data_IF_401182202561
#
_entry.id   IF_401182202561
#
_cell.length_a   1.000
_cell.length_b   1.000
_cell.length_c   1.000
_cell.angle_alpha   90.00
_cell.angle_beta   90.00
_cell.angle_gamma   90.00
#
_symmetry.space_group_name_H-M   'P 1'
#
loop_
_entity.id
_entity.type
_entity.pdbx_description
1 polymer ?
#
# COMPACT_ATOMS: atom_id res chain seq x y z
N UNK A 1 -6.70 16.43 -7.61
CA UNK A 1 -7.53 16.01 -6.59
C UNK A 1 -8.53 15.86 -7.52
N UNK A 2 -9.23 16.84 -8.24
CA UNK A 2 -10.54 16.02 -8.76
C UNK A 2 -10.88 14.60 -9.78
N UNK A 3 -9.47 14.57 -9.94
CA UNK A 3 -9.20 13.01 -11.15
C UNK A 3 -9.50 11.82 -10.24
N UNK A 4 -8.78 11.52 -8.57
CA UNK A 4 -8.93 11.06 -8.11
C UNK A 4 -10.48 10.34 -7.30
N UNK A 5 -11.68 11.20 -7.93
CA UNK A 5 -12.74 11.01 -6.95
C UNK A 5 -13.49 9.85 -8.73
N UNK A 6 -12.59 9.96 -9.28
CA UNK A 6 -13.33 9.02 -10.63
C UNK A 6 -13.59 7.37 -10.47
N UNK A 7 -12.39 7.14 -9.25
CA UNK A 7 -11.93 5.41 -9.22
C UNK A 7 -12.66 5.32 -7.75
N UNK A 8 -13.86 6.60 -7.59
CA UNK A 8 -14.62 5.98 -6.12
C UNK A 8 -15.37 4.77 -6.94
N UNK A 9 -16.07 4.26 -5.86
CA UNK A 9 -16.84 3.30 -6.07
C UNK A 9 -17.92 3.76 -6.69
N UNK A 10 -18.79 4.73 -6.13
CA UNK A 10 -19.87 5.28 -6.12
C UNK A 10 -20.06 6.09 -7.99
N UNK A 11 -18.91 6.62 -8.22
CA UNK A 11 -18.53 7.78 -9.83
C UNK A 11 -18.48 6.72 -10.05
N UNK A 12 -17.75 5.33 -10.34
CA UNK A 12 -17.04 4.28 -11.29
C UNK A 12 -18.44 3.27 -11.52
N UNK A 13 -19.16 3.08 -10.82
CA UNK A 13 -20.82 2.24 -11.07
C UNK A 13 -21.84 3.61 -11.51
N UNK A 14 -21.79 4.84 -10.82
CA UNK A 14 -22.79 5.79 -11.33
C UNK A 14 -22.63 5.68 -13.00
N UNK A 15 -24.22 5.84 -13.70
CA UNK A 15 -23.66 6.54 -15.03
C UNK A 15 -24.42 8.13 -15.00
N UNK A 16 -23.91 8.57 -14.19
CA UNK A 16 -24.37 10.05 -14.07
C UNK A 16 -23.39 11.13 -14.71
N UNK A 17 -23.22 12.46 -14.63
CA UNK A 17 -23.02 13.10 -15.83
C UNK A 17 -21.28 13.00 -15.29
N UNK A 18 -20.89 13.35 -13.79
CA UNK A 18 -19.94 13.21 -12.76
C UNK A 18 -19.16 12.30 -13.80
N UNK A 19 -19.09 11.25 -14.32
CA UNK A 19 -18.38 9.84 -15.24
C UNK A 19 -18.03 10.29 -16.06
N UNK A 20 -16.30 10.56 -16.41
CA UNK A 20 -15.61 10.70 -17.61
C UNK A 20 -15.90 9.59 -18.54
N UNK A 21 -16.32 10.01 -20.04
CA UNK A 21 -16.76 9.20 -20.89
C UNK A 21 -15.18 8.21 -21.41
N UNK A 22 -14.13 8.70 -20.81
CA UNK A 22 -12.78 7.94 -21.13
C UNK A 22 -12.20 8.19 -19.86
N UNK A 23 -11.59 6.81 -19.76
CA UNK A 23 -10.20 6.70 -18.21
C UNK A 23 -8.99 6.72 -19.03
N UNK A 24 -8.74 6.94 -20.54
CA UNK A 24 -7.32 7.19 -21.22
C UNK A 24 -7.04 8.39 -20.55
N UNK A 25 -7.54 9.66 -20.49
CA UNK A 25 -7.30 10.95 -20.12
C UNK A 25 -6.50 10.69 -18.61
N UNK A 26 -7.10 9.92 -18.10
CA UNK A 26 -6.55 9.74 -16.33
C UNK A 26 -4.91 8.63 -16.70
N UNK A 27 -5.08 7.35 -17.23
CA UNK A 27 -4.20 7.13 -17.73
C UNK A 27 -2.60 7.68 -18.30
N UNK A 28 -3.01 8.51 -19.48
CA UNK A 28 -2.00 9.40 -19.83
C UNK A 28 -1.27 10.01 -19.00
N UNK A 29 -1.96 10.05 -17.60
CA UNK A 29 -1.10 11.25 -16.47
C UNK A 29 -0.13 10.52 -15.84
N UNK A 30 -0.69 9.39 -15.50
CA UNK A 30 -0.31 7.84 -14.44
C UNK A 30 0.60 6.98 -15.49
N UNK A 31 1.36 7.12 -16.15
CA UNK A 31 2.44 6.04 -16.86
C UNK A 31 2.94 4.93 -16.29
N UNK A 32 3.08 5.09 -14.35
CA UNK A 32 3.34 4.56 -13.56
C UNK A 32 2.35 3.25 -13.26
N UNK A 33 1.18 3.74 -13.56
CA UNK A 33 0.24 2.57 -13.04
C UNK A 33 -0.20 1.47 -14.41
N UNK A 34 0.05 1.69 -15.72
CA UNK A 34 -0.36 1.14 -16.80
C UNK A 34 0.74 1.09 -17.72
N UNK A 35 1.45 -0.20 -18.43
CA UNK A 35 2.11 0.06 -19.30
C UNK A 35 1.40 0.78 -20.45
N UNK A 36 2.50 1.82 -21.25
CA UNK A 36 2.00 2.71 -22.71
C UNK A 36 1.45 1.22 -23.70
N UNK A 37 1.49 0.30 -23.74
CA UNK A 37 0.84 -0.64 -24.37
C UNK A 37 -0.57 -0.68 -24.79
N UNK A 38 -0.94 -0.14 -26.35
CA UNK A 38 -2.30 -0.13 -26.79
C UNK A 38 -2.92 -1.35 -26.37
N UNK A 39 -2.85 -2.07 -26.61
CA UNK A 39 -3.87 -3.46 -26.14
C UNK A 39 -4.20 -3.36 -25.08
N UNK A 40 -3.43 -3.22 -23.91
CA UNK A 40 -3.49 -2.77 -22.82
C UNK A 40 -4.62 -1.68 -22.20
N UNK A 41 -4.72 -0.67 -22.87
CA UNK A 41 -5.37 0.54 -22.76
C UNK A 41 -6.55 0.46 -23.37
N UNK A 42 -6.62 -0.21 -24.48
CA UNK A 42 -8.32 -0.54 -25.10
C UNK A 42 -8.57 -1.62 -24.29
N UNK A 43 -8.45 -2.27 -23.79
CA UNK A 43 -9.21 -3.26 -22.85
C UNK A 43 -8.98 -2.64 -21.70
N UNK A 44 -8.79 -1.36 -20.88
CA UNK A 44 -8.63 -0.61 -20.00
C UNK A 44 -10.04 0.14 -19.83
N UNK A 45 -10.29 0.90 -21.39
CA UNK A 45 -11.61 1.25 -21.88
C UNK A 45 -12.80 0.47 -21.58
N UNK A 46 -12.47 -0.34 -22.38
CA UNK A 46 -13.32 -1.50 -22.42
C UNK A 46 -14.22 -1.94 -21.41
N UNK A 47 -13.50 -2.32 -20.17
CA UNK A 47 -13.53 -2.39 -18.97
C UNK A 47 -14.32 -1.48 -18.20
N UNK A 48 -13.80 -0.18 -18.40
CA UNK A 48 -14.22 1.35 -17.96
C UNK A 48 -15.81 1.08 -18.46
N UNK A 49 -15.68 1.59 -19.96
CA UNK A 49 -17.20 1.63 -19.89
C UNK A 49 -18.34 0.57 -19.99
N UNK A 50 -17.59 -0.88 -19.36
CA UNK A 50 -18.46 -2.03 -19.40
C UNK A 50 -19.34 -2.13 -17.68
N UNK A 51 -18.35 -0.80 -16.82
CA UNK A 51 -18.48 -1.27 -15.19
C UNK A 51 -19.50 -1.14 -14.98
N UNK A 52 -20.86 -0.19 -15.28
CA UNK A 52 -22.22 0.49 -14.88
C UNK A 52 -22.99 -0.95 -15.56
N UNK A 53 -22.84 -1.38 -16.51
CA UNK A 53 -23.62 -2.60 -16.94
C UNK A 53 -23.24 -4.24 -16.30
N UNK A 54 -22.09 -4.41 -15.10
CA UNK A 54 -21.87 -5.42 -14.66
C UNK A 54 -22.78 -5.80 -13.90
N UNK A 55 -23.09 -7.20 -13.18
CA UNK A 55 -23.81 -7.07 -12.01
C UNK A 55 -21.98 -7.01 -11.00
N UNK A 56 -23.03 -6.40 -10.03
CA UNK A 56 -21.83 -6.04 -8.91
C UNK A 56 -22.24 -6.75 -8.18
N UNK A 57 -21.25 -7.99 -7.46
CA UNK A 57 -21.12 -8.96 -6.37
C UNK A 57 -21.88 -8.24 -5.10
N UNK A 58 -22.82 -8.58 -4.11
CA UNK A 58 -23.83 -8.17 -3.08
C UNK A 58 -22.20 -8.10 -1.92
N UNK A 59 -20.83 -8.62 -2.10
CA UNK A 59 -19.96 -8.00 -1.39
C UNK A 59 -18.90 -6.81 -1.80
N UNK A 60 -19.54 -6.47 -3.02
CA UNK A 60 -18.38 -5.20 -3.47
C UNK A 60 -19.89 -4.24 -3.25
N UNK A 61 -20.45 -4.38 -3.19
CA UNK A 61 -21.70 -3.13 -2.78
C UNK A 61 -21.65 -3.17 -1.24
N UNK A 62 -21.44 -3.76 -0.06
CA UNK A 62 -21.30 -3.47 1.20
C UNK A 62 -19.55 -2.81 1.33
N UNK A 63 -19.17 -2.90 0.31
CA UNK A 63 -17.81 -2.37 0.40
C UNK A 63 -17.56 -0.81 0.21
N UNK A 64 -18.29 0.22 -0.08
CA UNK A 64 -19.11 1.21 -1.12
C UNK A 64 -18.49 2.35 -0.07
N UNK A 65 -17.93 1.84 0.98
CA UNK A 65 -17.11 3.27 1.86
C UNK A 65 -15.46 2.94 1.83
N UNK A 66 -15.44 2.09 1.53
CA UNK A 66 -13.54 1.50 1.58
C UNK A 66 -13.20 1.37 -0.30
N UNK A 67 -12.81 2.52 -0.99
CA UNK A 67 -12.04 2.58 -2.62
C UNK A 67 -11.55 1.30 -2.91
N UNK A 68 -10.55 1.50 -1.89
CA UNK A 68 -9.92 0.14 -1.88
C UNK A 68 -9.84 -1.33 -1.67
N UNK A 69 -11.15 -2.03 -0.78
CA UNK A 69 -11.81 -2.90 -0.49
C UNK A 69 -12.79 -3.56 -1.54
N UNK A 70 -13.42 -2.32 -2.56
CA UNK A 70 -14.30 -2.36 -3.47
C UNK A 70 -13.26 -3.29 -4.42
N UNK A 71 -12.36 -2.30 -4.65
CA UNK A 71 -11.32 -2.88 -6.14
C UNK A 71 -10.67 -4.09 -5.80
N UNK A 72 -10.13 -4.25 -4.53
CA UNK A 72 -9.76 -6.18 -3.96
C UNK A 72 -11.18 -6.87 -4.29
N UNK A 73 -12.41 -6.40 -3.85
CA UNK A 73 -13.18 -7.61 -4.42
C UNK A 73 -13.47 -7.85 -6.21
N UNK A 74 -13.34 -6.17 -6.46
CA UNK A 74 -13.56 -6.12 -7.86
C UNK A 74 -12.13 -7.21 -8.58
N UNK A 75 -11.34 -7.09 -7.99
CA UNK A 75 -10.19 -8.43 -8.83
C UNK A 75 -10.00 -9.37 -9.19
N UNK A 76 -10.91 -9.87 -7.19
CA UNK A 76 -11.54 -11.60 -7.19
C UNK A 76 -12.36 -12.15 -7.58
N UNK A 77 -13.31 -11.21 -8.23
CA UNK A 77 -14.86 -11.29 -8.44
C UNK A 77 -14.64 -12.24 -10.01
N UNK A 78 -15.16 -13.47 -10.30
CA UNK A 78 -15.44 -14.46 -11.15
C UNK A 78 -16.79 -14.23 -12.04
N UNK A 79 -16.88 -14.21 -12.92
CA UNK A 79 -18.07 -14.66 -13.77
C UNK A 79 -18.53 -16.17 -13.61
N UNK A 80 -19.95 -16.24 -13.95
CA UNK A 80 -20.21 -17.31 -13.97
C UNK A 80 -19.77 -18.68 -14.99
N UNK A 81 -18.58 -17.92 -15.93
CA UNK A 81 -17.82 -18.70 -16.72
C UNK A 81 -16.73 -19.33 -16.21
N UNK A 82 -16.37 -18.93 -14.91
CA UNK A 82 -14.63 -19.00 -14.31
C UNK A 82 -13.64 -17.76 -14.34
N UNK A 83 -14.31 -16.89 -15.75
CA UNK A 83 -13.39 -15.93 -15.99
C UNK A 83 -13.38 -14.51 -14.71
N UNK A 84 -12.36 -13.92 -14.88
CA UNK A 84 -12.43 -12.67 -13.87
C UNK A 84 -13.03 -11.54 -14.87
N UNK A 85 -14.36 -11.14 -13.99
CA UNK A 85 -14.86 -10.03 -14.32
C UNK A 85 -14.58 -8.55 -15.34
N UNK A 86 -13.28 -8.35 -14.88
CA UNK A 86 -12.36 -7.34 -15.11
C UNK A 86 -10.90 -7.81 -14.78
N UNK A 87 -9.76 -7.23 -15.94
CA UNK A 87 -8.23 -8.16 -15.36
C UNK A 87 -7.50 -6.76 -15.12
N UNK A 88 -7.72 -5.73 -15.65
CA UNK A 88 -6.92 -4.51 -15.33
C UNK A 88 -7.36 -3.35 -15.11
N UNK A 89 -8.57 -3.08 -14.54
CA UNK A 89 -9.12 -1.73 -14.38
C UNK A 89 -9.41 -2.13 -12.82
N UNK A 90 -9.38 -3.33 -12.42
CA UNK A 90 -9.11 -3.40 -10.76
C UNK A 90 -8.07 -3.17 -10.15
N UNK A 91 -6.73 -3.51 -10.77
CA UNK A 91 -5.42 -3.50 -11.10
C UNK A 91 -4.67 -1.66 -11.23
N UNK A 92 -5.57 -1.42 -11.94
CA UNK A 92 -4.84 0.20 -12.32
C UNK A 92 -5.70 1.05 -11.60
N UNK A 93 -6.78 0.66 -10.33
CA UNK A 93 -7.71 1.13 -9.44
C UNK A 93 -6.71 1.42 -8.01
N UNK A 94 -6.43 0.52 -7.59
CA UNK A 94 -5.75 0.34 -6.58
C UNK A 94 -4.12 0.70 -6.94
N UNK A 95 -3.82 0.65 -8.08
CA UNK A 95 -2.25 1.29 -8.40
C UNK A 95 -2.28 2.74 -8.21
N UNK A 96 -3.46 3.81 -8.44
CA UNK A 96 -3.69 4.42 -8.31
C UNK A 96 -4.19 5.01 -6.81
N UNK A 97 -5.31 4.29 -6.18
CA UNK A 97 -4.90 4.43 -4.65
C UNK A 97 -3.64 3.83 -4.04
N UNK A 98 -2.67 3.80 -4.25
CA UNK A 98 -1.53 3.16 -3.51
C UNK A 98 -0.91 4.61 -3.79
N UNK A 99 -0.98 5.47 -4.40
CA UNK A 99 -0.14 7.06 -4.80
C UNK A 99 -0.51 7.53 -3.71
N UNK A 100 0.58 8.30 -3.42
CA UNK A 100 0.23 8.90 -1.86
C UNK A 100 -0.21 10.81 -2.28
N UNK A 101 -1.74 10.87 -1.90
CA UNK A 101 -2.72 11.38 -2.46
C UNK A 101 -2.43 13.10 -2.17
N UNK A 102 -0.90 13.55 -0.97
CA UNK A 102 -0.77 14.96 -0.92
C UNK A 102 1.23 15.17 -0.59
N UNK A 103 1.76 15.52 -1.29
CA UNK A 103 2.50 16.65 -0.60
C UNK A 103 2.68 16.42 1.13
N UNK A 104 1.50 16.90 1.95
CA UNK A 104 1.47 16.63 3.62
C UNK A 104 1.95 15.70 3.67
N UNK A 105 1.76 14.32 2.97
CA UNK A 105 2.09 12.76 3.91
C UNK A 105 3.44 12.75 3.86
N UNK A 106 4.38 13.14 2.88
CA UNK A 106 5.61 13.05 2.62
C UNK A 106 6.60 14.52 4.02
N UNK A 107 5.53 14.92 3.92
CA UNK A 107 5.92 16.46 5.04
C UNK A 107 5.72 15.36 6.81
N UNK A 108 4.69 14.87 6.72
CA UNK A 108 4.63 14.01 7.82
C UNK A 108 5.86 13.13 8.37
N UNK A 109 5.84 12.56 7.18
CA UNK A 109 7.26 11.47 7.12
C UNK A 109 8.28 12.69 7.50
N UNK A 110 8.86 13.33 7.29
CA UNK A 110 9.97 14.17 7.37
C UNK A 110 9.76 14.93 8.69
N UNK A 111 8.38 15.31 9.94
CA UNK A 111 8.37 15.49 10.78
C UNK A 111 9.12 14.48 11.71
N UNK A 112 8.50 13.16 11.59
CA UNK A 112 8.77 12.04 11.96
C UNK A 112 10.25 11.84 12.25
N UNK A 113 11.01 11.96 10.85
CA UNK A 113 12.40 11.92 10.92
C UNK A 113 13.40 13.06 11.71
N UNK A 114 12.64 14.18 11.72
CA UNK A 114 13.12 15.51 12.71
C UNK A 114 12.87 15.26 13.67
N UNK A 115 11.58 14.42 14.53
CA UNK A 115 11.64 14.11 15.82
C UNK A 115 12.69 13.06 15.89
N UNK A 116 13.37 12.13 15.46
CA UNK A 116 14.54 11.32 15.81
C UNK A 116 15.55 11.84 15.17
N UNK A 117 16.09 12.85 14.58
CA UNK A 117 16.82 13.60 14.39
C UNK A 117 16.69 15.12 15.37
N UNK A 118 17.66 14.65 16.23
CA UNK A 118 17.66 15.97 17.27
C UNK A 118 18.52 16.91 17.00
N UNK A 119 18.60 18.21 17.19
CA UNK A 119 19.99 19.01 16.83
C UNK A 119 21.08 18.55 17.66
N UNK A 120 20.97 17.37 18.83
CA UNK A 120 22.07 16.48 19.67
C UNK A 120 22.24 15.00 19.16
N UNK A 121 21.67 14.82 18.17
CA UNK A 121 21.42 13.76 17.81
C UNK A 121 21.00 13.38 16.10
N UNK A 122 22.21 14.30 15.99
CA UNK A 122 22.00 13.97 14.19
C UNK A 122 22.85 13.25 13.19
N UNK A 123 23.96 12.49 13.87
CA UNK A 123 24.42 11.78 12.92
C UNK A 123 24.04 10.11 13.22
N UNK A 124 22.60 10.17 13.18
CA UNK A 124 22.10 8.87 12.88
C UNK A 124 22.22 7.76 11.50
N UNK A 125 23.08 6.52 11.29
CA UNK A 125 23.02 6.35 9.94
C UNK A 125 21.62 5.78 9.29
N UNK A 126 21.32 5.69 8.18
CA UNK A 126 19.93 5.66 7.62
C UNK A 126 19.44 4.34 8.27
N UNK A 127 19.88 3.10 8.52
CA UNK A 127 19.15 2.16 8.82
C UNK A 127 18.85 2.45 10.16
N UNK A 128 19.29 2.93 10.98
CA UNK A 128 19.33 3.15 12.18
C UNK A 128 17.95 4.13 12.28
N UNK A 129 17.73 4.96 11.92
CA UNK A 129 16.88 5.96 11.55
C UNK A 129 15.24 5.28 10.90
N UNK A 130 15.63 4.38 9.80
CA UNK A 130 14.53 3.51 9.47
C UNK A 130 14.50 2.74 10.32
N UNK A 131 14.61 1.94 11.09
CA UNK A 131 14.91 1.24 12.00
C UNK A 131 13.81 1.55 13.27
N UNK A 132 13.77 3.08 13.77
CA UNK A 132 13.60 3.35 14.48
C UNK A 132 12.08 3.92 14.12
N UNK A 133 11.66 4.41 12.89
CA UNK A 133 10.45 4.39 12.27
C UNK A 133 9.66 3.53 12.26
N UNK A 134 10.44 2.22 12.28
CA UNK A 134 9.35 0.94 11.64
C UNK A 134 8.91 0.31 13.14
N UNK A 135 9.93 0.58 13.82
CA UNK A 135 9.40 0.16 15.31
C UNK A 135 8.66 1.04 15.74
N UNK A 136 8.28 2.61 15.57
CA UNK A 136 7.73 3.32 16.00
C UNK A 136 6.14 3.33 15.25
N UNK A 137 6.15 2.77 14.15
CA UNK A 137 5.09 1.93 13.38
C UNK A 137 4.03 0.70 13.71
N UNK A 138 5.35 -0.25 13.89
CA UNK A 138 5.07 -1.18 14.80
C UNK A 138 4.18 -1.32 15.74
N UNK A 139 4.72 -0.56 16.95
CA UNK A 139 3.81 -0.52 17.93
C UNK A 139 2.28 0.07 17.79
N UNK A 140 2.36 1.28 16.80
CA UNK A 140 0.90 1.89 16.80
C UNK A 140 0.16 0.73 15.84
N UNK A 141 0.64 -0.06 15.11
CA UNK A 141 0.16 -1.30 14.46
C UNK A 141 -0.79 -1.72 15.31
N UNK A 142 -0.06 -2.68 16.34
CA UNK A 142 -0.36 -3.13 17.28
C UNK A 142 -1.65 -2.41 18.63
N UNK A 143 -2.27 -1.36 17.78
CA UNK A 143 -2.71 -0.66 19.25
C UNK A 143 -2.62 -0.33 20.33
N UNK A 144 -1.04 -0.61 20.46
CA UNK A 144 -0.49 0.11 21.92
C UNK A 144 0.06 0.94 22.09
N UNK A 145 -0.03 1.93 22.61
CA UNK A 145 0.96 3.00 23.13
C UNK A 145 2.12 2.30 23.73
N UNK A 146 3.17 3.17 23.89
CA UNK A 146 4.44 3.19 25.00
C UNK A 146 4.00 2.54 26.23
N UNK A 147 3.24 2.80 26.75
CA UNK A 147 3.11 1.91 28.10
C UNK A 147 2.26 0.29 28.00
N UNK A 148 1.54 0.05 26.99
CA UNK A 148 1.25 -0.69 26.75
C UNK A 148 1.52 -1.90 25.40
N UNK A 149 2.58 -1.97 25.37
CA UNK A 149 3.56 -2.58 24.34
C UNK A 149 4.09 -3.64 25.18
N UNK A 150 3.27 -4.87 24.80
CA UNK A 150 3.31 -6.39 25.06
C UNK A 150 4.80 -6.28 23.97
N UNK A 151 5.84 -7.15 24.19
CA UNK A 151 7.02 -7.67 24.24
C UNK A 151 6.47 -9.33 24.18
N UNK A 152 6.51 -9.70 22.60
CA UNK A 152 7.21 -11.43 22.34
C UNK A 152 8.16 -12.07 23.48
N UNK A 153 8.07 -13.19 23.41
CA UNK A 153 9.39 -13.96 24.11
C UNK A 153 10.73 -14.34 23.75
N UNK A 154 10.40 -13.92 21.87
CA UNK A 154 11.41 -14.18 21.28
C UNK A 154 12.20 -12.76 21.18
N UNK A 155 11.30 -11.38 21.71
CA UNK A 155 11.94 -10.39 21.54
C UNK A 155 12.43 -10.18 22.73
N UNK A 156 12.09 -10.42 23.94
CA UNK A 156 13.01 -10.31 25.10
C UNK A 156 14.24 -11.13 25.38
N UNK A 157 14.12 -12.64 24.87
CA UNK A 157 15.52 -12.99 24.34
C UNK A 157 16.72 -12.55 23.78
N UNK A 158 16.15 -11.89 22.66
CA UNK A 158 16.98 -11.08 21.52
C UNK A 158 17.44 -9.59 22.31
N UNK A 159 16.60 -8.94 23.01
CA UNK A 159 16.86 -7.67 23.98
C UNK A 159 17.80 -7.90 25.14
N UNK A 160 18.65 -8.85 25.30
CA UNK A 160 19.41 -9.29 26.54
C UNK A 160 20.57 -8.60 25.87
N UNK A 161 21.32 -7.79 27.13
CA UNK A 161 22.77 -6.70 27.48
C UNK A 161 23.50 -8.05 26.69
N UNK A 162 23.57 -9.16 26.86
CA UNK A 162 24.66 -10.41 25.80
C UNK A 162 24.68 -9.74 24.61
N UNK A 163 24.00 -9.62 24.06
CA UNK A 163 23.45 -10.11 23.09
C UNK A 163 23.68 -8.31 22.43
N UNK A 164 23.14 -7.00 23.19
CA UNK A 164 22.59 -5.77 22.81
C UNK A 164 24.31 -5.42 22.38
N UNK A 165 24.85 -5.60 23.28
CA UNK A 165 26.28 -4.88 24.14
C UNK A 165 27.30 -5.43 24.01
N UNK A 166 27.40 -7.28 23.73
CA UNK A 166 28.60 -8.27 23.36
C UNK A 166 29.26 -8.06 22.73
N UNK A 167 30.53 -8.12 23.18
CA UNK A 167 31.80 -7.31 22.58
C UNK A 167 32.12 -8.71 21.80
N UNK A 168 32.89 -8.27 20.51
CA UNK A 168 33.82 -9.18 19.92
C UNK A 168 33.82 -10.33 19.38
N UNK A 169 32.85 -10.71 19.61
CA UNK A 169 32.12 -12.25 18.80
C UNK A 169 30.92 -12.34 18.11
N UNK A 170 30.42 -11.15 17.92
CA UNK A 170 29.20 -11.01 16.90
C UNK A 170 29.79 -10.46 15.46
N UNK A 171 30.86 -10.73 15.19
CA UNK A 171 31.03 -10.08 14.25
C UNK A 171 31.05 -11.19 12.78
N UNK A 172 30.96 -12.63 12.75
CA UNK A 172 31.60 -13.60 12.50
C UNK A 172 30.60 -14.18 11.78
N UNK A 173 29.39 -14.04 12.73
CA UNK A 173 27.59 -14.34 12.52
C UNK A 173 26.99 -13.63 11.42
N UNK A 174 27.37 -12.42 11.46
CA UNK A 174 26.95 -11.46 10.54
C UNK A 174 27.02 -11.45 8.94
N UNK A 175 28.27 -11.94 8.64
CA UNK A 175 28.65 -12.60 7.33
C UNK A 175 27.58 -13.46 6.64
N UNK A 176 27.01 -14.05 7.28
CA UNK A 176 25.76 -15.10 6.76
C UNK A 176 24.74 -15.06 6.65
N UNK A 177 24.27 -13.66 7.70
CA UNK A 177 22.84 -13.44 7.43
C UNK A 177 22.26 -12.90 6.70
N UNK A 178 22.04 -12.96 5.47
CA UNK A 178 20.68 -13.26 4.57
C UNK A 178 20.84 -11.69 4.10
N UNK A 179 21.55 -11.30 2.76
CA UNK A 179 20.61 -10.42 2.09
C UNK A 179 18.99 -11.15 1.49
N UNK A 180 18.63 -9.83 2.61
CA UNK A 180 17.14 -10.31 2.68
C UNK A 180 16.42 -9.59 1.63
N UNK A 181 16.60 -9.51 0.27
CA UNK A 181 15.86 -8.52 -0.85
C UNK A 181 14.45 -8.11 0.04
N UNK A 182 14.47 -7.05 0.34
CA UNK A 182 13.81 -6.21 0.77
C UNK A 182 12.31 -6.03 -0.42
N UNK A 183 12.51 -6.24 -1.50
CA UNK A 183 11.95 -5.90 -2.41
C UNK A 183 10.30 -6.30 -2.43
N UNK A 184 10.06 -7.50 -1.36
CA UNK A 184 8.02 -7.94 -1.63
C UNK A 184 7.60 -8.36 -0.74
N UNK A 185 7.85 -7.57 0.63
CA UNK A 185 7.25 -8.34 1.78
C UNK A 185 6.26 -7.16 2.04
N UNK A 186 5.75 -6.61 0.73
CA UNK A 186 4.62 -5.56 1.09
C UNK A 186 2.94 -5.95 0.95
N UNK A 187 2.99 -7.09 0.52
CA UNK A 187 1.52 -7.89 -0.28
C UNK A 187 1.12 -8.59 0.48
N UNK A 188 1.61 -9.38 1.67
CA UNK A 188 1.09 -10.57 2.06
C UNK A 188 0.23 -10.76 3.59
N UNK A 189 -0.08 -9.54 4.19
CA UNK A 189 -0.95 -9.50 4.84
C UNK A 189 -2.34 -8.82 5.14
N UNK A 190 -2.98 -9.01 4.10
CA UNK A 190 -5.14 -9.19 4.59
C UNK A 190 -5.13 -10.26 4.94
N UNK A 191 -5.45 -10.70 5.54
CA UNK A 191 -7.23 -11.23 6.25
C UNK A 191 -7.52 -10.58 7.45
#
# INVERSE_FOLDING_TARGET
>A
MAQMRLVSPVVSTSSGPDRPPTILDLASLLPCCVPPDTETLQQLEEEWRALPRLSIPAKARACLKGADQFWHVMLTAMDECGELLLKIMPRFALNILSLPHSNAECERIFSKVNRIKTPLRNRLVVPTVLGCMLASQSVRRGGSCCTSFRTDADLKFRYTARTIYGGEAAEEERAGAVVVDLEWAFFDEVE
#
